data_IF_393704312738
#
_entry.id   IF_393704312738
#
_cell.length_a   1.000
_cell.length_b   1.000
_cell.length_c   1.000
_cell.angle_alpha   90.00
_cell.angle_beta   90.00
_cell.angle_gamma   90.00
#
_symmetry.space_group_name_H-M   'P 1'
#
loop_
_entity.id
_entity.type
_entity.pdbx_description
1 polymer ?
#
# COMPACT_ATOMS: atom_id res chain seq x y z
N UNK A 1 17.19 -3.12 11.23
CA UNK A 1 16.13 -2.10 10.79
C UNK A 1 14.77 -2.38 9.72
N UNK A 2 15.65 -2.06 8.59
CA UNK A 2 15.73 -2.04 6.90
C UNK A 2 15.27 -3.60 6.27
N UNK A 3 15.67 -4.20 6.57
CA UNK A 3 15.58 -5.44 6.08
C UNK A 3 13.81 -6.11 6.45
N UNK A 4 13.47 -6.09 7.66
CA UNK A 4 12.75 -6.18 8.58
C UNK A 4 11.22 -5.24 7.53
N UNK A 5 11.67 -4.07 7.61
CA UNK A 5 10.65 -2.90 6.65
C UNK A 5 10.51 -3.07 5.61
N UNK A 6 11.28 -4.01 4.46
CA UNK A 6 11.52 -4.58 3.35
C UNK A 6 10.66 -5.84 3.19
N UNK A 7 10.73 -6.35 4.03
CA UNK A 7 9.93 -7.58 3.78
C UNK A 7 8.01 -7.64 4.77
N UNK A 8 8.22 -6.19 5.36
CA UNK A 8 6.64 -5.86 5.89
C UNK A 8 6.33 -5.37 4.47
N UNK A 9 6.59 -4.31 3.73
CA UNK A 9 6.34 -4.09 2.44
C UNK A 9 5.91 -4.58 1.27
N UNK A 10 6.93 -5.66 1.63
CA UNK A 10 6.93 -7.12 0.13
C UNK A 10 5.40 -7.83 0.56
N UNK A 11 5.41 -8.28 1.93
CA UNK A 11 3.83 -9.07 2.41
C UNK A 11 2.67 -8.09 2.16
N UNK A 12 2.96 -6.78 2.39
CA UNK A 12 1.55 -6.03 2.31
C UNK A 12 1.34 -5.61 0.91
N UNK A 13 2.29 -5.63 0.14
CA UNK A 13 1.77 -5.39 -1.08
C UNK A 13 1.34 -6.87 -2.13
N UNK A 14 1.74 -8.01 -1.41
CA UNK A 14 0.79 -8.95 -2.03
C UNK A 14 -0.58 -9.27 -1.43
N UNK A 15 -0.48 -9.25 0.00
CA UNK A 15 -2.24 -9.45 0.57
C UNK A 15 -3.27 -8.72 -0.53
N UNK A 16 -3.36 -7.49 -0.53
CA UNK A 16 -4.24 -7.00 -1.53
C UNK A 16 -4.89 -7.65 -2.80
N UNK A 17 -4.22 -7.32 -3.85
CA UNK A 17 -4.44 -7.97 -4.58
C UNK A 17 -4.30 -9.61 -4.51
N UNK A 18 -3.80 -10.58 -3.96
CA UNK A 18 -4.49 -11.77 -3.90
C UNK A 18 -6.13 -11.72 -3.63
N UNK A 19 -5.74 -11.39 -2.17
CA UNK A 19 -7.34 -11.17 -1.68
C UNK A 19 -8.23 -10.83 -2.51
N UNK A 20 -8.45 -9.61 -3.45
CA UNK A 20 -8.78 -8.79 -4.30
C UNK A 20 -9.21 -10.08 -5.49
N UNK A 21 -8.46 -10.63 -6.09
CA UNK A 21 -7.89 -12.13 -6.85
C UNK A 21 -9.19 -12.85 -6.46
N UNK A 22 -8.80 -13.42 -5.16
CA UNK A 22 -9.53 -14.56 -4.61
C UNK A 22 -11.29 -14.54 -4.76
N UNK A 23 -11.62 -13.02 -4.01
CA UNK A 23 -13.41 -12.20 -3.66
C UNK A 23 -13.83 -12.21 -5.18
N UNK A 24 -12.73 -11.74 -6.43
CA UNK A 24 -13.55 -11.96 -7.49
C UNK A 24 -13.72 -13.11 -7.90
N UNK A 25 -13.11 -13.82 -7.81
CA UNK A 25 -13.29 -15.34 -8.37
C UNK A 25 -14.21 -16.24 -7.82
N UNK A 26 -14.22 -15.82 -6.14
CA UNK A 26 -15.15 -16.75 -5.67
C UNK A 26 -16.30 -16.37 -5.59
N UNK A 27 -16.54 -15.20 -5.59
CA UNK A 27 -18.00 -14.29 -5.91
C UNK A 27 -18.58 -14.37 -7.40
N UNK A 28 -19.48 -14.70 -8.07
CA UNK A 28 -19.93 -14.02 -9.11
C UNK A 28 -20.24 -12.77 -9.00
N UNK A 29 -20.50 -11.93 -10.26
CA UNK A 29 -20.98 -10.85 -11.02
C UNK A 29 -22.08 -10.53 -10.57
N UNK A 30 -22.10 -9.72 -9.98
CA UNK A 30 -23.42 -9.08 -9.17
C UNK A 30 -23.33 -8.80 -7.41
N UNK A 31 -24.43 -8.10 -7.14
CA UNK A 31 -24.75 -8.34 -5.43
C UNK A 31 -23.86 -8.65 -4.61
N UNK A 32 -23.53 -9.67 -4.89
CA UNK A 32 -22.97 -10.58 -3.38
C UNK A 32 -21.40 -10.07 -4.19
N UNK A 33 -20.92 -9.94 -4.95
CA UNK A 33 -19.62 -9.96 -5.20
C UNK A 33 -19.32 -7.83 -4.44
N UNK A 34 -20.54 -7.73 -4.85
CA UNK A 34 -20.46 -5.89 -5.06
C UNK A 34 -20.29 -5.94 -2.80
N UNK A 35 -21.19 -6.36 -2.30
CA UNK A 35 -21.26 -6.86 -0.71
C UNK A 35 -20.15 -7.50 -0.26
N UNK A 36 -19.20 -8.64 -0.92
CA UNK A 36 -18.30 -9.09 -0.69
C UNK A 36 -16.83 -7.88 -0.94
N UNK A 37 -16.91 -7.11 -1.52
CA UNK A 37 -15.83 -6.00 -1.75
C UNK A 37 -16.22 -4.48 -0.62
N UNK A 38 -17.38 -4.55 -0.66
CA UNK A 38 -17.81 -3.62 0.64
C UNK A 38 -17.47 -3.91 1.35
N UNK A 39 -17.57 -5.77 2.19
CA UNK A 39 -17.28 -5.93 3.59
C UNK A 39 -15.33 -5.86 3.66
N UNK A 40 -15.05 -5.98 2.72
CA UNK A 40 -13.17 -5.82 2.10
C UNK A 40 -13.02 -4.85 2.71
N UNK A 41 -13.86 -3.32 1.77
CA UNK A 41 -13.00 -1.97 1.87
C UNK A 41 -13.92 -1.58 3.90
N UNK A 42 -15.10 -2.22 4.37
CA UNK A 42 -14.88 -1.44 5.54
C UNK A 42 -13.77 -2.40 6.52
N UNK A 43 -13.32 -3.30 6.27
CA UNK A 43 -12.58 -4.62 7.27
C UNK A 43 -11.61 -3.51 7.45
N UNK A 44 -11.06 -3.02 6.02
CA UNK A 44 -9.72 -1.37 6.02
C UNK A 44 -10.01 -0.69 7.15
N UNK A 45 -11.24 -0.09 6.98
CA UNK A 45 -11.44 0.59 8.22
C UNK A 45 -11.43 0.65 9.34
N UNK A 46 -12.10 -0.31 9.37
CA UNK A 46 -11.73 -1.49 11.33
C UNK A 46 -10.55 -1.42 11.49
N UNK A 47 -9.86 -1.70 10.21
CA UNK A 47 -8.56 -2.33 11.26
C UNK A 47 -7.68 -1.75 11.42
N UNK A 48 -7.96 0.18 10.51
CA UNK A 48 -7.16 1.63 11.07
C UNK A 48 -7.27 1.72 12.19
N UNK A 49 -8.67 2.15 12.48
CA UNK A 49 -9.49 2.32 13.95
C UNK A 49 -8.96 1.93 14.69
N UNK A 50 -9.04 0.45 15.05
CA UNK A 50 -8.22 -0.82 15.99
C UNK A 50 -6.72 -0.61 16.21
N UNK A 51 -6.28 -0.10 14.74
CA UNK A 51 -4.52 0.16 14.52
C UNK A 51 -4.18 1.20 15.51
N UNK A 52 -4.55 2.28 15.34
CA UNK A 52 -4.55 4.01 15.80
C UNK A 52 -4.50 3.64 17.32
N UNK A 53 -5.80 2.70 17.82
CA UNK A 53 -6.49 2.93 19.32
C UNK A 53 -5.11 2.20 20.01
N UNK A 54 -4.78 0.66 19.34
CA UNK A 54 -3.79 0.10 19.89
C UNK A 54 -2.27 0.12 19.84
N UNK A 55 -1.99 1.44 18.76
CA UNK A 55 -1.04 2.20 19.05
C UNK A 55 -1.00 3.52 20.06
N UNK A 56 -2.02 3.86 20.71
CA UNK A 56 -1.26 4.61 21.60
C UNK A 56 -1.60 4.23 22.47
N UNK A 57 -2.21 3.23 23.11
CA UNK A 57 -2.45 2.42 24.06
C UNK A 57 -1.19 2.04 24.47
N UNK A 58 -0.16 1.01 23.97
CA UNK A 58 1.27 0.46 23.65
C UNK A 58 2.35 1.29 24.26
N UNK A 59 1.86 2.73 23.31
CA UNK A 59 2.83 3.71 23.65
C UNK A 59 2.72 4.38 24.69
N UNK A 60 1.18 4.53 25.55
CA UNK A 60 1.36 5.19 26.69
C UNK A 60 1.73 4.44 28.22
N UNK A 61 1.92 2.71 27.72
CA UNK A 61 1.77 1.55 28.61
C UNK A 61 3.02 1.19 29.01
N UNK A 62 3.14 -0.13 27.74
CA UNK A 62 3.87 -1.15 27.81
C UNK A 62 5.53 -1.11 26.97
N UNK A 63 5.09 0.01 26.18
CA UNK A 63 6.04 0.16 25.08
C UNK A 63 5.49 0.25 23.89
N UNK A 64 6.39 1.60 22.63
CA UNK A 64 5.99 1.72 21.27
C UNK A 64 6.22 -0.27 21.00
N UNK A 65 7.35 -0.82 20.98
CA UNK A 65 7.39 -1.87 20.44
C UNK A 65 6.71 -3.26 20.49
N UNK A 66 5.81 -2.82 21.26
CA UNK A 66 4.61 -3.86 21.35
C UNK A 66 3.64 -3.82 20.54
N UNK A 67 3.53 -3.05 19.24
CA UNK A 67 2.92 -3.26 18.45
C UNK A 67 3.46 -4.14 17.48
N UNK A 68 4.68 -3.74 17.20
CA UNK A 68 5.07 -5.24 16.02
C UNK A 68 4.30 -6.30 16.12
N UNK A 69 5.21 -6.73 17.70
CA UNK A 69 3.96 -8.02 18.18
C UNK A 69 2.96 -8.78 18.41
N UNK A 70 2.24 -8.17 18.34
CA UNK A 70 0.49 -7.85 18.21
C UNK A 70 0.51 -7.99 17.14
N UNK A 71 0.53 -6.74 16.01
CA UNK A 71 0.51 -7.08 14.40
C UNK A 71 1.44 -8.41 13.98
N UNK A 72 2.27 -8.88 13.81
CA UNK A 72 3.05 -10.22 13.65
C UNK A 72 2.77 -11.25 14.58
N UNK A 73 1.50 -11.02 15.61
CA UNK A 73 0.89 -12.33 16.38
C UNK A 73 -0.31 -12.50 15.40
N UNK A 74 -0.78 -11.49 14.93
CA UNK A 74 -2.40 -11.46 14.46
C UNK A 74 -2.28 -11.43 12.92
N UNK A 75 -1.14 -11.27 12.30
CA UNK A 75 -0.58 -11.89 11.22
C UNK A 75 -0.58 -13.25 10.59
N UNK A 76 0.17 -13.54 11.55
CA UNK A 76 0.33 -15.59 12.01
C UNK A 76 -1.26 -15.78 11.89
N UNK A 77 -1.99 -15.74 13.05
CA UNK A 77 -3.33 -16.50 13.14
C UNK A 77 -4.23 -16.22 11.89
N UNK A 78 -4.36 -15.05 11.10
CA UNK A 78 -4.96 -14.60 9.82
C UNK A 78 -4.21 -15.75 9.10
N UNK A 79 -3.10 -15.89 9.01
CA UNK A 79 -2.10 -16.87 7.94
C UNK A 79 -2.56 -18.08 8.12
N UNK A 80 -2.65 -18.41 9.34
CA UNK A 80 -2.77 -19.82 9.45
C UNK A 80 -4.68 -20.48 9.52
N UNK A 81 -5.38 -19.14 9.83
CA UNK A 81 -6.56 -19.49 9.58
C UNK A 81 -6.56 -19.68 8.04
N UNK A 82 -6.16 -18.53 7.16
CA UNK A 82 -6.15 -18.80 5.90
C UNK A 82 -5.50 -20.10 5.07
N UNK A 83 -4.43 -20.40 5.40
CA UNK A 83 -4.10 -21.74 5.35
C UNK A 83 -4.83 -22.86 5.45
N UNK A 84 -6.04 -22.88 5.73
CA UNK A 84 -6.80 -24.06 6.88
C UNK A 84 -8.51 -23.62 6.38
N UNK A 85 -8.81 -22.13 5.84
CA UNK A 85 -10.06 -21.80 5.56
C UNK A 85 -10.43 -22.18 3.59
N UNK A 86 -9.13 -21.62 3.48
CA UNK A 86 -9.14 -21.43 1.60
C UNK A 86 -8.66 -23.03 1.41
N UNK A 87 -9.67 -23.59 1.41
CA UNK A 87 -9.68 -24.39 -0.22
C UNK A 87 -9.26 -24.34 -0.81
N UNK A 88 -8.04 -25.45 -1.39
CA UNK A 88 -7.75 -25.44 -2.86
C UNK A 88 -9.05 -26.27 -3.67
N UNK A 89 -9.61 -24.79 -3.79
CA UNK A 89 -10.77 -24.55 -4.93
C UNK A 89 -10.26 -24.61 -6.72
N UNK A 90 -10.54 -25.93 -6.94
CA UNK A 90 -9.66 -26.45 -8.17
C UNK A 90 -10.45 -25.93 -9.36
N UNK A 91 -10.71 -24.69 -9.60
CA UNK A 91 -11.57 -23.95 -10.34
C UNK A 91 -10.14 -23.28 -11.54
N UNK A 92 -9.57 -24.79 -12.29
CA UNK A 92 -8.99 -24.15 -13.28
C UNK A 92 -9.08 -22.68 -13.76
N UNK A 93 -8.58 -21.82 -13.72
CA UNK A 93 -8.92 -20.50 -14.86
C UNK A 93 -7.87 -21.40 -15.64
N UNK A 94 -8.02 -21.41 -16.68
CA UNK A 94 -7.32 -21.70 -18.41
C UNK A 94 -6.31 -20.63 -17.97
N UNK A 95 -5.41 -20.96 -18.35
CA UNK A 95 -3.84 -20.18 -18.05
C UNK A 95 -3.88 -19.47 -19.24
N UNK A 96 -3.90 -18.04 -18.80
CA UNK A 96 -3.56 -17.09 -19.95
C UNK A 96 -2.25 -16.94 -19.85
N UNK A 97 -1.74 -17.12 -21.04
CA UNK A 97 -0.21 -17.35 -21.30
C UNK A 97 0.04 -16.32 -19.96
N UNK A 98 1.06 -17.30 -19.21
CA UNK A 98 1.22 -16.87 -18.14
C UNK A 98 2.72 -15.35 -18.03
N UNK A 99 3.44 -14.98 -19.29
CA UNK A 99 4.40 -14.25 -19.41
C UNK A 99 4.08 -13.14 -18.35
N UNK A 100 4.65 -13.33 -17.76
CA UNK A 100 5.23 -12.20 -16.21
C UNK A 100 6.12 -11.04 -17.13
N UNK A 101 5.57 -9.91 -17.21
CA UNK A 101 6.65 -8.73 -17.63
C UNK A 101 7.82 -8.55 -16.38
N UNK A 102 9.18 -9.03 -16.51
CA UNK A 102 9.97 -9.30 -15.39
C UNK A 102 10.57 -7.86 -15.42
N UNK A 103 11.08 -7.27 -16.77
CA UNK A 103 11.41 -6.09 -17.00
C UNK A 103 11.14 -5.03 -16.77
N UNK A 104 9.80 -4.79 -17.04
CA UNK A 104 8.86 -3.72 -16.56
C UNK A 104 8.69 -4.00 -14.88
N UNK A 105 8.48 -4.69 -14.75
CA UNK A 105 8.56 -4.88 -12.84
C UNK A 105 9.67 -4.21 -12.59
N UNK A 106 10.87 -4.33 -12.91
CA UNK A 106 12.06 -4.10 -12.45
C UNK A 106 12.35 -2.55 -12.60
N UNK A 107 11.73 -2.31 -13.41
CA UNK A 107 11.84 -0.33 -14.08
C UNK A 107 11.17 0.17 -13.35
N UNK A 108 9.88 -0.37 -13.20
CA UNK A 108 8.92 0.10 -12.65
C UNK A 108 8.89 0.40 -11.04
N UNK A 109 9.45 -0.99 -10.46
CA UNK A 109 10.32 -0.81 -8.56
C UNK A 109 11.41 -0.08 -8.51
N UNK A 110 12.16 -0.13 -9.31
CA UNK A 110 13.63 0.48 -9.46
C UNK A 110 12.98 1.96 -9.10
N UNK A 111 12.69 2.17 -10.78
CA UNK A 111 12.32 3.79 -10.78
C UNK A 111 11.73 4.25 -9.12
N UNK A 112 10.01 3.82 -8.85
CA UNK A 112 9.77 4.32 -7.86
C UNK A 112 10.57 4.28 -6.43
N UNK A 113 11.24 3.35 -6.19
CA UNK A 113 12.50 3.69 -4.68
C UNK A 113 13.21 4.41 -4.75
N UNK A 114 14.04 4.94 -6.25
CA UNK A 114 14.63 5.78 -6.01
C UNK A 114 14.15 7.19 -6.01
N UNK A 115 12.85 7.73 -6.71
CA UNK A 115 11.81 8.57 -6.49
C UNK A 115 11.86 8.77 -4.83
N UNK A 116 10.99 7.75 -4.56
CA UNK A 116 10.75 7.58 -2.68
C UNK A 116 11.83 7.93 -1.93
N UNK A 117 13.37 7.57 -2.22
CA UNK A 117 14.51 7.55 -2.10
C UNK A 117 14.74 9.42 -1.80
N UNK A 118 14.66 9.98 -3.30
CA UNK A 118 15.08 11.20 -3.25
C UNK A 118 14.20 12.06 -2.18
N UNK A 119 12.79 11.65 -1.98
CA UNK A 119 11.53 12.91 -1.23
C UNK A 119 12.22 12.07 0.35
N UNK A 120 12.42 11.00 0.41
CA UNK A 120 12.91 11.02 1.93
C UNK A 120 13.88 11.84 2.51
N UNK A 121 15.40 11.58 1.79
CA UNK A 121 16.53 11.85 1.70
C UNK A 121 16.32 13.40 1.78
N UNK A 122 15.88 14.19 0.80
CA UNK A 122 15.85 15.33 0.06
C UNK A 122 15.69 16.55 1.47
N UNK A 123 15.43 15.75 2.63
CA UNK A 123 14.71 17.28 4.03
C UNK A 123 16.29 17.05 4.84
N UNK A 124 16.88 15.84 4.69
CA UNK A 124 17.98 16.03 5.64
C UNK A 124 19.47 16.20 4.61
N UNK A 125 19.82 15.73 3.46
CA UNK A 125 20.62 15.90 2.76
C UNK A 125 20.72 17.60 1.76
N UNK A 126 19.62 17.57 1.85
CA UNK A 126 19.24 19.33 0.68
C UNK A 126 18.43 18.50 -0.50
N UNK A 127 17.57 19.22 -0.81
CA UNK A 127 16.79 19.05 -2.29
C UNK A 127 17.62 19.33 -3.66
N UNK A 128 18.86 20.48 -3.85
CA UNK A 128 19.99 20.81 -4.32
C UNK A 128 21.10 19.31 -4.47
N UNK A 129 21.05 18.86 -3.78
CA UNK A 129 22.32 17.79 -3.50
C UNK A 129 22.60 16.93 -4.48
N UNK A 130 23.65 17.10 -5.34
CA UNK A 130 24.22 15.76 -6.15
C UNK A 130 23.82 14.50 -5.57
N UNK A 131 24.38 13.79 -4.37
CA UNK A 131 23.95 12.82 -3.81
C UNK A 131 22.18 12.52 -3.87
N UNK A 132 21.47 13.00 -4.03
CA UNK A 132 19.77 13.29 -3.97
C UNK A 132 19.24 13.52 -5.42
N UNK A 133 19.58 14.33 -6.00
CA UNK A 133 19.68 14.51 -7.66
C UNK A 133 19.83 13.86 -8.53
N UNK A 134 21.00 12.75 -8.39
CA UNK A 134 21.56 12.13 -9.56
C UNK A 134 20.62 10.60 -9.09
N UNK A 135 19.91 10.36 -7.70
CA UNK A 135 19.01 8.91 -7.93
C UNK A 135 17.93 9.60 -8.37
N UNK A 136 17.19 10.69 -8.24
CA UNK A 136 16.11 11.64 -8.76
C UNK A 136 15.72 10.89 -9.72
N UNK A 137 17.05 11.72 -10.92
CA UNK A 137 17.41 11.43 -12.50
C UNK A 137 16.89 9.96 -12.78
N UNK A 138 18.24 9.19 -12.03
CA UNK A 138 18.13 7.62 -12.37
C UNK A 138 16.68 6.97 -12.63
N UNK A 139 16.01 7.69 -11.36
CA UNK A 139 14.32 7.03 -11.40
C UNK A 139 13.83 7.45 -12.26
N UNK A 140 13.59 8.38 -12.67
CA UNK A 140 13.01 9.23 -13.74
C UNK A 140 13.44 8.33 -15.18
N UNK A 141 14.46 8.22 -15.48
CA UNK A 141 15.06 7.39 -16.36
C UNK A 141 14.20 6.30 -16.65
N UNK A 142 14.52 5.70 -15.31
CA UNK A 142 13.78 4.33 -15.64
C UNK A 142 12.23 4.44 -15.59
N UNK A 143 11.20 5.21 -14.50
CA UNK A 143 10.07 5.45 -15.06
C UNK A 143 9.75 5.60 -16.48
N UNK A 144 10.64 6.28 -16.95
CA UNK A 144 10.31 7.03 -18.77
C UNK A 144 10.93 5.24 -19.55
N UNK A 145 11.62 4.50 -19.23
CA UNK A 145 12.22 3.60 -19.79
C UNK A 145 10.78 2.53 -19.69
N UNK A 146 10.49 2.26 -18.26
CA UNK A 146 9.01 1.87 -18.23
C UNK A 146 7.97 2.11 -19.09
N UNK A 147 7.39 3.17 -19.20
CA UNK A 147 6.38 4.02 -20.23
C UNK A 147 6.70 3.02 -21.26
N UNK A 148 7.81 3.61 -21.90
CA UNK A 148 8.35 3.01 -23.44
C UNK A 148 8.59 1.60 -23.27
N UNK A 149 8.94 0.48 -22.47
CA UNK A 149 8.78 -0.74 -22.92
C UNK A 149 7.58 -1.26 -22.50
N UNK A 150 6.43 -0.89 -21.58
CA UNK A 150 5.07 -1.29 -21.90
C UNK A 150 4.19 -0.77 -22.73
N UNK A 151 4.78 0.34 -23.40
CA UNK A 151 3.69 0.76 -24.68
C UNK A 151 4.34 -0.48 -25.58
N UNK A 152 4.95 -0.99 -26.13
CA UNK A 152 5.86 -2.39 -26.84
C UNK A 152 5.83 -3.35 -26.14
N UNK A 153 5.29 -3.86 -25.56
CA UNK A 153 4.74 -5.26 -24.76
C UNK A 153 3.45 -5.49 -25.20
N UNK A 154 3.05 -7.01 -25.71
CA UNK A 154 1.38 -6.98 -26.30
C UNK A 154 1.31 -7.92 -24.37
N UNK A 155 2.02 -8.35 -23.56
CA UNK A 155 1.55 -9.01 -22.61
C UNK A 155 1.65 -7.39 -21.19
N UNK A 156 1.54 -6.33 -21.23
CA UNK A 156 1.58 -5.39 -20.37
C UNK A 156 0.81 -5.92 -19.13
N UNK A 157 1.23 -5.27 -17.96
CA UNK A 157 0.65 -5.31 -16.88
C UNK A 157 -0.13 -3.92 -16.58
N UNK A 158 0.03 -3.36 -17.01
CA UNK A 158 -0.97 -2.19 -17.91
C UNK A 158 -1.11 -1.77 -18.98
N UNK A 159 -2.15 -2.37 -19.95
CA UNK A 159 -2.85 -1.87 -21.05
C UNK A 159 -3.03 -0.49 -21.27
N UNK A 160 -1.90 0.83 -21.62
CA UNK A 160 -2.72 2.12 -21.60
C UNK A 160 -3.21 2.46 -22.23
N UNK A 161 -4.43 1.59 -22.78
CA UNK A 161 -5.62 1.51 -23.53
C UNK A 161 -6.48 1.89 -22.61
N UNK A 162 -6.50 1.88 -20.94
CA UNK A 162 -7.38 2.15 -19.64
C UNK A 162 -7.61 3.54 -19.32
N UNK A 163 -6.24 4.10 -19.83
CA UNK A 163 -5.67 5.64 -19.77
C UNK A 163 -6.38 6.14 -20.17
N UNK A 164 -6.89 5.69 -21.58
CA UNK A 164 -7.64 6.32 -22.66
C UNK A 164 -9.55 7.38 -22.30
N UNK A 165 -9.65 6.37 -21.23
CA UNK A 165 -11.19 6.70 -20.23
C UNK A 165 -10.79 7.44 -19.37
N UNK A 166 -11.54 8.98 -19.63
CA UNK A 166 -11.20 10.07 -18.73
C UNK A 166 -11.92 9.52 -17.21
N UNK A 167 -12.87 8.61 -17.28
CA UNK A 167 -13.40 8.42 -16.06
C UNK A 167 -12.30 7.82 -15.12
N UNK A 168 -11.36 6.87 -15.73
CA UNK A 168 -10.14 6.02 -14.94
C UNK A 168 -9.65 6.58 -14.77
N UNK A 169 -8.73 7.33 -15.36
CA UNK A 169 -7.61 8.87 -15.07
C UNK A 169 -8.07 9.48 -14.17
N UNK A 170 -9.34 10.17 -14.32
CA UNK A 170 -9.99 11.06 -13.10
C UNK A 170 -10.13 10.26 -11.91
N UNK A 171 -10.39 9.24 -12.27
CA UNK A 171 -10.89 8.36 -10.60
C UNK A 171 -9.60 8.45 -9.95
N UNK A 172 -8.73 7.49 -10.93
CA UNK A 172 -7.20 7.45 -10.25
C UNK A 172 -6.70 9.06 -9.66
N UNK A 173 -6.52 10.06 -10.29
CA UNK A 173 -6.29 11.48 -9.52
C UNK A 173 -6.93 12.03 -8.11
N UNK A 174 -8.56 11.26 -8.52
CA UNK A 174 -9.41 11.65 -7.01
C UNK A 174 -9.12 10.23 -5.89
N UNK A 175 -8.51 9.31 -6.22
CA UNK A 175 -8.22 9.17 -4.94
C UNK A 175 -6.68 9.00 -4.51
N UNK A 176 -5.78 9.35 -5.64
CA UNK A 176 -5.18 10.07 -4.70
C UNK A 176 -4.31 10.97 -4.12
N UNK A 177 -5.63 11.73 -4.35
CA UNK A 177 -5.35 12.94 -3.57
C UNK A 177 -6.42 12.87 -2.77
N UNK A 178 -7.50 12.24 -2.25
CA UNK A 178 -7.79 11.53 -0.96
C UNK A 178 -7.01 11.05 -0.64
N UNK A 179 -6.09 10.19 -0.71
CA UNK A 179 -5.37 9.30 0.03
C UNK A 179 -4.19 9.95 0.57
N UNK A 180 -3.61 11.51 -0.16
CA UNK A 180 -2.51 12.27 0.25
C UNK A 180 -3.20 13.22 1.40
N UNK A 181 -4.61 13.31 1.32
CA UNK A 181 -5.02 14.65 1.68
C UNK A 181 -5.26 13.68 3.23
N UNK A 182 -5.46 12.60 3.45
CA UNK A 182 -5.94 11.80 4.84
C UNK A 182 -4.68 11.47 5.13
N UNK A 183 -3.61 11.37 4.43
CA UNK A 183 -1.99 11.17 5.29
C UNK A 183 -1.45 12.47 5.87
N UNK A 184 -1.74 13.79 5.05
CA UNK A 184 -1.28 14.86 5.70
C UNK A 184 -1.73 15.31 7.05
N UNK A 185 -3.24 15.23 6.86
CA UNK A 185 -4.25 15.63 7.91
C UNK A 185 -3.78 14.44 9.14
N UNK A 186 -3.62 13.27 9.15
CA UNK A 186 -3.10 12.74 10.36
C UNK A 186 -2.00 12.89 10.86
N UNK A 187 -0.69 13.10 10.00
CA UNK A 187 0.19 13.68 10.01
C UNK A 187 0.46 14.64 11.01
N UNK A 188 -0.27 16.08 10.75
CA UNK A 188 -0.09 17.37 10.77
C UNK A 188 -1.07 17.43 12.13
N UNK A 189 -2.35 16.68 12.25
CA UNK A 189 -3.18 16.35 13.31
C UNK A 189 -2.37 16.04 14.50
N UNK A 190 -1.65 15.31 14.31
CA UNK A 190 -1.03 14.52 15.41
C UNK A 190 0.02 15.50 15.74
N UNK A 191 0.94 15.89 15.04
CA UNK A 191 2.05 17.10 15.42
C UNK A 191 1.14 18.37 16.11
N UNK A 192 -0.19 18.74 16.00
CA UNK A 192 -0.55 19.84 16.45
C UNK A 192 -1.10 19.13 18.26
N UNK A 193 -2.35 18.18 17.93
CA UNK A 193 -2.26 17.25 19.25
C UNK A 193 -0.94 17.45 19.98
N UNK A 194 -0.09 16.77 19.79
CA UNK A 194 1.30 16.41 20.94
C UNK A 194 1.96 17.44 21.34
N UNK A 195 2.54 18.35 20.14
CA UNK A 195 3.35 19.49 20.25
C UNK A 195 3.36 20.78 20.80
N UNK A 196 1.79 21.23 20.37
CA UNK A 196 0.84 22.24 20.58
C UNK A 196 0.12 22.43 21.75
N UNK A 197 -0.76 21.25 21.74
CA UNK A 197 -1.74 20.69 22.60
C UNK A 197 -1.29 20.21 23.79
N UNK A 198 -0.23 19.59 24.11
CA UNK A 198 0.37 19.07 25.08
C UNK A 198 -0.49 17.58 25.52
N UNK A 199 -1.35 17.12 24.63
CA UNK A 199 -1.85 15.50 24.91
C UNK A 199 -1.59 14.67 24.76
N UNK A 200 -1.63 13.75 25.34
CA UNK A 200 -0.95 12.59 25.45
C UNK A 200 -1.62 11.34 24.64
N UNK A 201 -0.26 10.71 23.94
CA UNK A 201 -0.80 10.14 22.98
C UNK A 201 -2.15 9.51 22.46
N UNK A 202 -2.70 8.84 24.06
CA UNK A 202 -3.77 8.29 24.30
C UNK A 202 -5.11 9.11 23.83
N UNK A 203 -5.31 10.26 24.43
CA UNK A 203 -6.06 11.69 23.99
C UNK A 203 -5.99 11.70 22.35
N UNK A 204 -4.90 11.89 21.90
CA UNK A 204 -4.74 11.95 20.38
C UNK A 204 -5.90 10.73 19.82
N UNK A 205 -5.19 9.72 20.23
CA UNK A 205 -6.25 8.40 19.66
C UNK A 205 -7.38 8.48 19.68
N UNK A 206 -8.08 8.82 21.06
CA UNK A 206 -9.31 9.21 21.03
C UNK A 206 -10.00 10.14 20.49
N UNK A 207 -9.84 11.74 19.61
CA UNK A 207 -9.68 12.29 18.63
C UNK A 207 -9.47 11.97 17.38
N UNK A 208 -9.26 11.16 17.05
CA UNK A 208 -9.27 10.62 15.74
C UNK A 208 -10.17 9.58 14.97
N UNK A 209 -10.72 9.34 16.46
CA UNK A 209 -12.48 8.12 16.51
C UNK A 209 -14.05 9.45 16.72
#
# INVERSE_FOLDING_TARGET
MSVARGIQGSGAGFTIPSALALLTTTFPLGPERNFALSIFGGAGCIGQTVGVLLGGIFDATIGWYWVFFVTAILSTIITVLGFFAISDSNNQSETPDNRIDYFGVFFFMAGIIMVVFYLSESASAGWASPKTLAPFVVGLVLLAAFVFWESRIEYAIMPFRIWKSRRFAAGVVVIMCVVAAGNVMIFFSSLTFQNVLGYSPLVTAYCYI
#
